data_IF_423224746860
#
_entry.id   IF_423224746860
#
_cell.length_a   1.000
_cell.length_b   1.000
_cell.length_c   1.000
_cell.angle_alpha   90.00
_cell.angle_beta   90.00
_cell.angle_gamma   90.00
#
_symmetry.space_group_name_H-M   'P 1'
#
loop_
_entity.id
_entity.type
_entity.pdbx_description
1 polymer ?
#
# COMPACT_ATOMS: atom_id res chain seq x y z
N UNK A 1 7.34 7.67 -11.84
CA UNK A 1 7.22 5.79 -10.40
C UNK A 1 8.32 6.76 -9.71
N UNK A 2 9.02 7.36 -9.83
CA UNK A 2 9.90 7.76 -8.69
C UNK A 2 9.35 8.16 -7.44
N UNK A 3 9.14 9.24 -7.55
CA UNK A 3 8.20 9.83 -6.27
C UNK A 3 7.24 8.73 -5.54
N UNK A 4 6.46 8.29 -6.48
CA UNK A 4 5.47 6.73 -5.92
C UNK A 4 7.16 5.64 -5.59
N UNK A 5 7.15 5.20 -5.83
CA UNK A 5 8.63 4.48 -5.33
C UNK A 5 9.64 5.28 -4.07
N UNK A 6 9.45 6.28 -3.94
CA UNK A 6 10.18 6.52 -2.92
C UNK A 6 9.54 6.97 -1.47
N UNK A 7 8.16 7.47 -1.81
CA UNK A 7 7.22 7.42 -1.02
C UNK A 7 6.72 5.89 0.01
N UNK A 8 6.86 5.25 -0.71
CA UNK A 8 6.56 3.92 -0.05
C UNK A 8 7.51 3.09 0.78
N UNK A 9 7.92 2.72 1.88
CA UNK A 9 8.85 2.57 2.66
C UNK A 9 8.94 0.94 2.25
N UNK A 10 10.27 0.85 2.07
CA UNK A 10 11.19 -0.44 1.80
C UNK A 10 10.48 -0.86 0.68
N UNK A 11 10.11 0.05 -0.74
CA UNK A 11 9.69 -0.40 -1.86
C UNK A 11 11.29 -0.52 -2.70
N UNK A 12 11.36 -1.73 -2.93
CA UNK A 12 13.04 -1.99 -3.39
C UNK A 12 12.62 -1.84 -5.25
N UNK A 13 11.43 -2.03 -5.70
CA UNK A 13 11.41 -2.26 -7.31
C UNK A 13 9.93 -1.62 -7.63
N UNK A 14 9.30 -0.96 -8.77
CA UNK A 14 7.97 -0.38 -9.11
C UNK A 14 7.89 -0.55 -10.62
N UNK A 15 7.63 -0.94 -10.89
CA UNK A 15 7.22 -1.05 -12.62
C UNK A 15 5.93 -0.85 -13.26
N UNK A 16 5.86 0.00 -14.45
CA UNK A 16 4.57 0.48 -14.77
C UNK A 16 4.56 -0.78 -15.91
N UNK A 17 3.41 -1.94 -15.57
CA UNK A 17 2.91 -2.74 -16.46
C UNK A 17 1.24 -2.39 -16.81
N UNK A 18 0.53 -1.31 -16.99
CA UNK A 18 -0.16 -0.95 -17.30
C UNK A 18 -0.38 0.43 -17.48
N UNK A 19 -1.91 0.64 -18.00
CA UNK A 19 -2.40 2.06 -17.48
C UNK A 19 -2.37 1.86 -15.95
N UNK A 20 -1.91 2.57 -15.21
CA UNK A 20 -2.35 2.72 -13.81
C UNK A 20 -1.55 1.63 -13.05
N UNK A 21 -1.48 0.68 -13.50
CA UNK A 21 -0.74 -0.82 -13.09
C UNK A 21 0.37 -0.48 -13.03
N UNK A 22 0.79 -1.56 -11.30
CA UNK A 22 2.38 -1.52 -11.15
C UNK A 22 2.75 -2.87 -10.85
N UNK A 23 3.99 -3.19 -10.98
CA UNK A 23 4.10 -4.43 -10.47
C UNK A 23 5.41 -4.27 -9.15
N UNK A 24 4.98 -4.12 -7.99
CA UNK A 24 5.60 -4.09 -6.71
C UNK A 24 6.68 -5.26 -6.07
N UNK A 25 7.72 -4.80 -5.69
CA UNK A 25 8.70 -5.33 -4.66
C UNK A 25 8.24 -4.36 -3.27
N UNK A 26 8.37 -5.07 -2.25
CA UNK A 26 8.88 -4.13 -1.10
C UNK A 26 9.49 -5.25 0.22
N UNK A 27 10.25 -4.71 0.72
CA UNK A 27 10.27 -5.60 2.43
C UNK A 27 9.67 -4.98 3.20
N UNK A 28 8.64 -5.80 4.23
CA UNK A 28 8.16 -4.86 5.55
C UNK A 28 8.77 -5.67 6.53
N UNK A 29 9.22 -5.04 7.67
CA UNK A 29 8.91 -5.79 9.06
C UNK A 29 7.78 -5.44 9.99
N UNK A 30 7.37 -6.53 10.32
CA UNK A 30 6.04 -6.82 11.45
C UNK A 30 6.09 -7.71 12.56
N UNK A 31 6.44 -7.15 13.50
CA UNK A 31 7.08 -7.94 14.75
C UNK A 31 8.96 -8.14 14.36
N UNK A 32 8.18 -9.60 14.59
CA UNK A 32 9.43 -10.87 14.35
C UNK A 32 9.37 -11.04 12.56
N UNK A 33 8.44 -11.36 11.68
CA UNK A 33 8.62 -11.17 10.58
C UNK A 33 9.47 -9.95 10.01
N UNK A 34 10.25 -10.35 9.24
CA UNK A 34 11.26 -9.67 7.89
C UNK A 34 10.44 -10.57 6.92
N UNK A 35 10.26 -9.93 5.53
CA UNK A 35 9.39 -10.72 4.62
C UNK A 35 9.86 -9.59 3.18
N UNK A 36 10.28 -10.39 2.79
CA UNK A 36 10.42 -9.86 0.58
C UNK A 36 8.65 -10.30 0.48
N UNK A 37 7.57 -9.41 -0.39
CA UNK A 37 6.62 -9.10 -0.32
C UNK A 37 6.88 -9.00 -2.16
N UNK A 38 6.35 -9.66 -3.39
CA UNK A 38 6.13 -9.46 -4.49
C UNK A 38 4.68 -9.00 -4.59
N UNK A 39 4.22 -8.16 -5.90
CA UNK A 39 2.42 -7.76 -5.47
C UNK A 39 2.12 -6.84 -6.68
N UNK A 40 1.12 -6.61 -6.95
CA UNK A 40 0.34 -5.57 -7.90
C UNK A 40 -0.61 -4.61 -7.50
N UNK A 41 -0.06 -2.90 -7.61
CA UNK A 41 -0.72 -1.75 -7.29
C UNK A 41 -1.73 -1.41 -8.69
N UNK A 42 -2.90 -1.13 -8.34
CA UNK A 42 -3.50 -0.60 -9.35
C UNK A 42 -4.48 0.59 -8.89
N UNK A 43 -4.70 1.76 -9.68
CA UNK A 43 -5.18 3.38 -9.26
C UNK A 43 -6.40 3.16 -10.13
N UNK A 44 -7.55 2.83 -9.25
CA UNK A 44 -8.80 3.21 -9.75
C UNK A 44 -9.66 4.41 -9.03
N UNK A 45 -10.99 4.71 -9.73
CA UNK A 45 -12.13 5.72 -9.36
C UNK A 45 -10.93 6.64 -9.12
N UNK A 46 -9.99 7.50 -10.50
CA UNK A 46 -9.25 8.52 -10.44
C UNK A 46 -10.56 9.89 -10.34
N UNK A 47 -10.41 10.89 -9.77
CA UNK A 47 -11.09 12.19 -9.83
C UNK A 47 -10.18 13.41 -9.85
N UNK A 48 -9.28 14.00 -10.65
CA UNK A 48 -8.48 14.76 -10.26
C UNK A 48 -8.94 15.96 -9.58
N UNK A 49 -8.53 16.75 -8.92
CA UNK A 49 -7.58 17.38 -8.02
C UNK A 49 -7.44 16.04 -6.73
N UNK A 50 -9.22 15.94 -6.36
CA UNK A 50 -9.42 15.30 -5.37
C UNK A 50 -9.73 13.75 -4.66
N UNK A 51 -10.12 12.93 -5.67
CA UNK A 51 -9.41 11.24 -5.08
C UNK A 51 -9.58 10.56 -6.15
N UNK A 52 -8.62 8.95 -5.38
CA UNK A 52 -8.83 8.04 -6.10
C UNK A 52 -8.54 7.10 -5.10
N UNK A 53 -8.59 5.49 -5.80
CA UNK A 53 -8.52 4.36 -4.93
C UNK A 53 -6.99 3.75 -5.58
N UNK A 54 -6.50 2.66 -4.30
CA UNK A 54 -5.90 2.01 -4.70
C UNK A 54 -6.14 0.59 -4.30
N UNK A 55 -5.70 -0.41 -5.10
CA UNK A 55 -5.87 -1.30 -5.20
C UNK A 55 -4.84 -2.46 -5.20
N UNK A 56 -4.04 -2.93 -3.87
CA UNK A 56 -3.30 -3.96 -3.80
C UNK A 56 -3.30 -5.38 -3.46
N UNK A 57 -2.43 -6.24 -3.98
CA UNK A 57 -2.06 -7.31 -3.89
C UNK A 57 -1.02 -7.85 -3.84
N UNK A 58 -0.21 -8.43 -2.13
CA UNK A 58 0.95 -8.68 -2.28
C UNK A 58 1.38 -10.39 -1.49
N UNK A 59 2.13 -11.10 -2.09
CA UNK A 59 2.40 -12.47 -1.64
C UNK A 59 4.26 -12.55 -1.37
N UNK A 60 4.57 -13.37 -0.30
CA UNK A 60 5.44 -13.54 -0.05
C UNK A 60 5.54 -15.44 0.84
N UNK A 61 5.92 -16.42 -0.34
CA UNK A 61 6.14 -17.50 0.42
C UNK A 61 6.41 -17.28 1.85
N UNK A 62 7.10 -16.88 2.64
CA UNK A 62 7.73 -16.75 4.09
C UNK A 62 6.37 -16.27 5.09
N UNK A 63 6.24 -15.00 4.65
CA UNK A 63 5.06 -14.22 5.39
C UNK A 63 3.46 -14.75 5.01
N UNK A 64 2.95 -15.46 3.58
CA UNK A 64 1.38 -15.51 3.12
C UNK A 64 1.10 -14.01 2.53
N UNK A 65 0.05 -13.66 2.60
CA UNK A 65 0.13 -12.83 1.36
C UNK A 65 -1.05 -11.84 2.13
N UNK A 66 -1.07 -10.03 1.56
CA UNK A 66 -2.55 -9.55 2.33
C UNK A 66 -2.60 -8.85 0.85
N UNK A 67 -4.10 -8.51 0.60
CA UNK A 67 -4.96 -7.84 -0.36
C UNK A 67 -5.52 -6.57 0.50
N UNK A 68 -5.91 -5.74 -0.21
CA UNK A 68 -6.37 -4.96 0.19
C UNK A 68 -6.43 -3.56 -0.93
N UNK A 69 -7.76 -2.61 -0.10
CA UNK A 69 -7.77 -0.99 -1.02
C UNK A 69 -7.28 -0.11 -0.16
N UNK A 70 -7.04 1.75 -0.81
CA UNK A 70 -7.36 2.34 -0.02
C UNK A 70 -8.04 3.12 -0.96
N UNK A 71 -8.66 4.13 -0.12
CA UNK A 71 -9.23 5.28 -0.58
C UNK A 71 -8.47 6.74 -0.30
N UNK A 72 -8.18 7.22 -1.15
CA UNK A 72 -7.73 8.26 -0.85
C UNK A 72 -8.37 9.51 -1.04
N UNK A 73 -8.65 10.88 -0.51
CA UNK A 73 -9.27 11.67 -1.41
C UNK A 73 -8.14 13.18 -0.41
N UNK A 74 -7.89 14.16 -1.14
CA UNK A 74 -7.12 15.65 -1.21
C UNK A 74 -8.35 16.69 -1.17
N UNK A 75 -7.98 17.63 -0.17
CA UNK A 75 -8.79 18.70 -0.08
C UNK A 75 -7.88 20.03 0.12
N UNK A 76 -7.82 21.14 -0.39
CA UNK A 76 -7.29 22.37 -0.08
C UNK A 76 -7.82 22.65 1.06
N UNK A 77 -7.19 23.08 1.93
CA UNK A 77 -7.81 23.23 3.07
C UNK A 77 -7.83 25.20 2.74
N UNK A 78 -6.51 25.68 2.72
CA UNK A 78 -6.09 26.94 2.62
C UNK A 78 -5.23 27.24 1.61
N UNK A 79 -4.82 28.54 0.59
CA UNK A 79 -4.36 28.44 -0.07
C UNK A 79 -3.16 27.95 -0.37
N UNK A 80 -2.13 26.81 -0.73
CA UNK A 80 -1.30 26.30 -0.49
C UNK A 80 -1.06 24.93 0.03
N UNK A 81 -2.53 24.58 1.25
CA UNK A 81 -2.69 23.57 2.21
C UNK A 81 -3.24 22.28 1.57
N UNK A 82 -3.12 21.16 1.36
CA UNK A 82 -3.54 20.40 0.78
C UNK A 82 -3.98 19.36 2.24
N UNK A 83 -5.08 18.45 2.82
CA UNK A 83 -5.26 17.98 3.51
C UNK A 83 -5.75 16.38 3.03
N UNK A 84 -5.07 15.42 3.18
CA UNK A 84 -5.08 14.13 2.86
C UNK A 84 -5.66 13.48 3.76
N UNK A 85 -6.74 13.05 3.53
CA UNK A 85 -7.83 11.59 3.89
C UNK A 85 -8.07 10.39 3.40
N UNK A 86 -7.38 9.34 4.18
CA UNK A 86 -7.46 8.14 3.67
C UNK A 86 -7.77 6.45 4.58
N UNK A 87 -8.65 6.14 3.80
CA UNK A 87 -9.03 4.99 4.99
C UNK A 87 -8.66 3.02 4.47
N UNK A 88 -8.12 2.69 4.80
CA UNK A 88 -7.51 1.24 3.92
C UNK A 88 -7.95 0.03 4.80
N UNK A 89 -8.37 -0.64 3.73
CA UNK A 89 -8.41 -1.86 4.12
C UNK A 89 -8.40 -3.11 3.34
N UNK A 90 -8.04 -4.08 4.08
CA UNK A 90 -6.56 -5.28 3.96
C UNK A 90 -7.02 -6.37 4.52
N UNK A 91 -6.87 -7.67 3.80
CA UNK A 91 -7.17 -8.96 4.42
C UNK A 91 -5.47 -9.17 4.37
N UNK A 92 -5.44 -10.34 5.08
CA UNK A 92 -4.29 -10.79 5.74
C UNK A 92 -3.90 -12.46 5.59
N UNK A 93 -3.34 -12.84 5.47
CA UNK A 93 -3.24 -14.45 5.36
C UNK A 93 -2.35 -15.68 5.46
N UNK A 94 -1.93 -16.45 5.86
CA UNK A 94 -0.75 -17.44 6.23
C UNK A 94 -0.17 -16.67 7.70
N UNK A 95 1.01 -16.52 7.52
CA UNK A 95 1.31 -16.81 9.07
C UNK A 95 1.81 -15.22 9.22
N UNK A 96 1.71 -13.98 8.63
CA UNK A 96 1.36 -13.00 9.01
C UNK A 96 0.19 -12.58 9.99
N UNK A 97 -0.67 -13.30 9.10
CA UNK A 97 -2.06 -12.98 10.35
C UNK A 97 -2.05 -13.85 11.58
N UNK A 98 -0.86 -14.62 11.74
CA UNK A 98 -0.57 -15.40 13.23
C UNK A 98 -0.20 -14.01 14.66
N UNK A 99 0.59 -13.44 13.92
CA UNK A 99 0.95 -12.02 14.35
C UNK A 99 -0.10 -10.84 15.55
N UNK A 100 -1.47 -11.73 14.60
CA UNK A 100 -2.46 -10.11 15.66
C UNK A 100 -2.45 -8.78 14.55
N UNK A 101 -3.57 -8.68 15.05
CA UNK A 101 -3.89 -7.06 14.30
C UNK A 101 -3.25 -5.87 15.11
N UNK A 102 -3.06 -6.19 15.98
CA UNK A 102 -2.13 -5.08 16.90
C UNK A 102 -0.86 -4.51 16.31
N UNK A 103 -0.29 -5.64 15.99
CA UNK A 103 1.25 -5.69 15.58
C UNK A 103 1.14 -5.19 13.75
N UNK A 104 0.32 -5.76 12.87
CA UNK A 104 -0.42 -4.96 11.78
C UNK A 104 -0.25 -3.98 11.92
N UNK A 105 -1.66 -3.44 12.46
CA UNK A 105 -1.56 -1.85 12.71
C UNK A 105 -0.42 -1.15 13.19
N UNK A 106 0.12 -1.66 14.04
CA UNK A 106 1.61 -0.83 14.53
C UNK A 106 2.47 -0.34 13.36
N UNK A 107 2.62 -1.27 12.65
CA UNK A 107 3.16 -0.88 11.01
C UNK A 107 2.88 -0.50 10.18
N UNK A 108 1.52 -0.19 10.15
CA UNK A 108 0.91 0.55 9.01
C UNK A 108 0.48 1.87 9.41
N UNK A 109 0.78 2.41 10.75
CA UNK A 109 1.26 3.82 11.19
C UNK A 109 2.33 4.24 11.09
#
# INVERSE_FOLDING_TARGET
VDVLKRSVPGCESMTVTGEHTYDVVMRAAVGPVRARFAGKVNRADVEPPSRYRLDFEGQSPQAGFARGQVRVELEETTPGETRLRYAASVQIGGKLAQIGSRLIDAAAA
#
